data_IF_054547028026
#
_entry.id   IF_054547028026
#
_cell.length_a   1.000
_cell.length_b   1.000
_cell.length_c   1.000
_cell.angle_alpha   90.00
_cell.angle_beta   90.00
_cell.angle_gamma   90.00
#
_symmetry.space_group_name_H-M   'P 1'
#
loop_
_entity.id
_entity.type
_entity.pdbx_description
1 polymer ?
#
# COMPACT_ATOMS: atom_id res chain seq x y z
N UNK A 1 -19.49 -1.84 23.41
CA UNK A 1 -19.68 -2.05 24.56
C UNK A 1 -18.93 -1.69 25.97
N UNK A 2 -18.77 -0.64 26.41
CA UNK A 2 -17.62 -0.87 27.37
C UNK A 2 -18.59 -0.95 28.91
N UNK A 3 -18.34 -1.92 29.38
CA UNK A 3 -19.06 -2.26 30.76
C UNK A 3 -18.94 -1.12 31.56
N UNK A 4 -19.88 -0.63 32.48
CA UNK A 4 -19.70 0.69 33.03
C UNK A 4 -18.72 -0.17 34.96
N UNK A 5 -18.80 -1.72 34.73
CA UNK A 5 -18.47 -2.35 36.23
C UNK A 5 -16.74 -2.18 36.40
N UNK A 6 -15.88 -1.85 35.31
CA UNK A 6 -14.52 -1.89 35.21
C UNK A 6 -14.09 -3.14 34.81
N UNK A 7 -12.93 -3.33 35.59
CA UNK A 7 -12.51 -4.75 34.98
C UNK A 7 -13.23 -6.15 36.88
N UNK A 8 -13.47 -7.05 36.02
CA UNK A 8 -14.63 -7.85 36.57
C UNK A 8 -14.72 -9.39 35.65
N UNK A 9 -15.79 -10.09 36.79
CA UNK A 9 -16.47 -10.97 35.67
C UNK A 9 -17.64 -10.39 35.55
N UNK A 10 -17.97 -10.45 34.23
CA UNK A 10 -19.11 -10.22 33.52
C UNK A 10 -20.04 -11.38 32.37
N UNK A 11 -21.23 -10.89 32.66
CA UNK A 11 -22.41 -12.24 32.51
C UNK A 11 -22.94 -11.59 31.14
N UNK A 12 -23.39 -12.13 29.98
CA UNK A 12 -23.98 -11.36 28.66
C UNK A 12 -24.52 -12.17 29.00
N UNK A 13 -26.27 -11.42 28.99
CA UNK A 13 -27.46 -12.23 28.75
C UNK A 13 -28.07 -11.92 27.20
N UNK A 14 -28.30 -12.11 25.90
CA UNK A 14 -28.96 -11.85 25.21
C UNK A 14 -30.63 -12.16 25.18
N UNK A 15 -31.24 -11.15 25.09
CA UNK A 15 -32.79 -10.93 25.29
C UNK A 15 -33.29 -10.57 23.81
N UNK A 16 -34.15 -11.56 23.28
CA UNK A 16 -34.93 -11.48 22.22
C UNK A 16 -35.90 -10.45 22.25
N UNK A 17 -35.53 -9.02 21.24
CA UNK A 17 -36.87 -8.12 21.28
C UNK A 17 -38.04 -8.35 20.54
N UNK A 18 -37.85 -9.17 19.53
CA UNK A 18 -39.63 -9.29 18.82
C UNK A 18 -39.18 -10.69 18.29
N UNK A 19 -40.47 -11.24 18.27
CA UNK A 19 -40.53 -12.74 17.80
C UNK A 19 -41.14 -12.51 16.34
N UNK A 20 -40.46 -13.98 15.48
CA UNK A 20 -40.68 -14.01 14.40
C UNK A 20 -41.74 -15.20 14.02
N UNK A 21 -42.58 -15.78 13.14
CA UNK A 21 -42.93 -16.63 13.22
C UNK A 21 -42.98 -17.67 12.69
N UNK A 22 -41.50 -17.64 12.26
CA UNK A 22 -41.42 -18.74 10.79
C UNK A 22 -40.34 -19.44 11.43
N UNK A 23 -39.32 -19.05 12.07
CA UNK A 23 -38.06 -19.73 12.77
C UNK A 23 -37.76 -19.17 13.56
N UNK A 24 -37.30 -19.77 15.22
CA UNK A 24 -36.65 -18.16 16.33
C UNK A 24 -35.15 -19.52 16.45
N UNK A 25 -33.97 -19.65 15.72
CA UNK A 25 -32.69 -20.18 16.20
C UNK A 25 -31.73 -18.47 16.05
N UNK A 26 -31.48 -18.77 17.09
CA UNK A 26 -30.22 -17.88 17.61
C UNK A 26 -28.83 -18.67 17.81
N UNK A 27 -27.91 -18.41 16.80
CA UNK A 27 -26.73 -19.39 16.94
C UNK A 27 -25.75 -18.12 17.04
N UNK A 28 -25.04 -18.24 18.43
CA UNK A 28 -23.65 -17.34 18.99
C UNK A 28 -22.67 -18.51 18.26
N UNK A 29 -21.52 -17.82 17.98
CA UNK A 29 -20.39 -18.35 17.03
C UNK A 29 -19.61 -18.23 18.18
N UNK A 30 -18.98 -16.86 18.55
CA UNK A 30 -17.96 -16.32 19.48
C UNK A 30 -18.26 -15.45 20.30
N UNK A 31 -17.78 -15.16 21.55
CA UNK A 31 -17.56 -13.90 22.41
C UNK A 31 -16.23 -13.55 22.57
N UNK A 32 -15.99 -12.27 22.64
CA UNK A 32 -14.58 -11.68 22.40
C UNK A 32 -14.11 -10.31 23.61
N UNK A 33 -13.58 -10.58 24.41
CA UNK A 33 -13.42 -8.83 25.59
C UNK A 33 -12.00 -8.98 24.54
N UNK A 34 -12.05 -7.44 24.65
CA UNK A 34 -11.20 -6.49 24.95
C UNK A 34 -10.43 -6.03 25.64
N UNK A 35 -8.97 -5.93 26.32
CA UNK A 35 -8.98 -5.39 27.75
C UNK A 35 -7.65 -4.34 27.07
N UNK A 36 -7.91 -3.29 27.78
CA UNK A 36 -6.96 -2.30 27.20
C UNK A 36 -5.72 -2.38 29.10
N UNK A 37 -4.82 -2.91 28.72
CA UNK A 37 -3.98 -2.43 29.90
C UNK A 37 -3.61 -0.93 30.32
N UNK A 38 -4.22 0.02 31.29
CA UNK A 38 -4.18 1.28 31.50
C UNK A 38 -2.91 1.38 31.64
N UNK A 39 -2.11 0.88 32.45
CA UNK A 39 -0.51 1.35 33.59
C UNK A 39 0.56 0.59 32.87
N UNK A 40 0.75 -0.21 32.14
CA UNK A 40 2.11 -0.52 31.06
C UNK A 40 2.26 0.47 29.74
N UNK A 41 3.54 1.22 30.23
CA UNK A 41 3.79 2.01 28.85
C UNK A 41 4.40 1.20 28.20
N UNK A 42 4.34 0.74 27.15
CA UNK A 42 5.30 -0.01 26.19
C UNK A 42 5.73 1.88 25.13
N UNK A 43 7.06 1.88 25.47
CA UNK A 43 7.17 3.72 24.78
C UNK A 43 7.32 2.85 23.42
N UNK A 44 8.26 1.85 22.96
CA UNK A 44 8.64 1.57 21.13
C UNK A 44 7.21 0.41 20.99
N UNK A 45 6.45 -0.27 21.60
CA UNK A 45 5.86 -1.78 21.13
C UNK A 45 4.67 -1.38 21.60
N UNK A 46 3.99 -2.10 20.88
CA UNK A 46 2.63 -2.55 21.17
C UNK A 46 2.46 -4.21 20.75
N UNK A 47 1.88 -4.82 21.68
CA UNK A 47 1.26 -6.15 22.42
C UNK A 47 0.52 -6.33 22.44
N UNK A 48 -0.20 -7.87 21.54
CA UNK A 48 -1.49 -7.84 21.69
C UNK A 48 -1.33 -9.36 21.95
N UNK A 49 -1.85 -9.59 23.14
CA UNK A 49 -2.33 -10.68 23.60
C UNK A 49 -3.77 -11.55 23.28
N UNK A 50 -3.84 -12.67 22.73
CA UNK A 50 -5.21 -13.22 22.19
C UNK A 50 -5.13 -14.19 23.28
N UNK A 51 -6.22 -14.98 23.90
CA UNK A 51 -5.98 -16.00 24.58
C UNK A 51 -7.52 -16.89 24.47
N UNK A 52 -7.67 -18.12 24.70
CA UNK A 52 -8.37 -18.90 24.06
C UNK A 52 -8.77 -20.01 25.18
N UNK A 53 -10.00 -20.51 24.96
CA UNK A 53 -10.57 -21.45 25.99
C UNK A 53 -10.11 -22.41 25.25
N UNK A 54 -10.08 -23.75 25.66
CA UNK A 54 -9.95 -25.19 24.88
C UNK A 54 -10.91 -25.54 25.12
N UNK A 55 -11.08 -25.84 23.65
CA UNK A 55 -12.84 -27.13 24.20
C UNK A 55 -12.51 -28.33 23.52
N UNK A 56 -12.68 -29.01 24.00
CA UNK A 56 -12.65 -30.44 24.15
C UNK A 56 -12.70 -31.47 23.05
N UNK A 57 -13.89 -30.95 21.47
CA UNK A 57 -13.72 -31.38 20.49
C UNK A 57 -12.33 -30.56 19.98
N UNK A 58 -11.37 -31.23 19.76
CA UNK A 58 -10.37 -31.09 18.55
C UNK A 58 -11.05 -31.01 16.81
N UNK A 59 -11.50 -29.93 16.92
CA UNK A 59 -11.95 -29.07 15.86
C UNK A 59 -10.52 -28.82 15.14
N UNK A 60 -10.61 -29.90 14.19
CA UNK A 60 -8.98 -30.00 13.52
C UNK A 60 -8.70 -28.55 13.21
N UNK A 61 -6.56 -28.95 13.21
CA UNK A 61 -5.94 -27.61 13.28
C UNK A 61 -6.59 -26.44 12.28
N UNK A 62 -7.48 -25.87 12.52
CA UNK A 62 -7.27 -24.70 11.80
C UNK A 62 -6.19 -23.67 12.59
N UNK A 63 -5.64 -23.41 11.79
CA UNK A 63 -4.66 -21.92 11.70
C UNK A 63 -5.17 -20.71 11.81
N UNK A 64 -5.41 -20.66 13.02
CA UNK A 64 -6.13 -19.16 14.18
C UNK A 64 -5.31 -17.66 13.10
N UNK A 65 -6.45 -17.55 11.93
CA UNK A 65 -5.45 -16.19 11.46
C UNK A 65 -6.35 -14.91 11.95
N UNK A 66 -5.40 -13.99 13.17
CA UNK A 66 -6.14 -13.01 13.28
C UNK A 66 -5.66 -11.80 12.38
N UNK A 67 -6.46 -10.80 11.55
CA UNK A 67 -6.06 -9.94 11.06
C UNK A 67 -6.24 -8.47 11.97
N UNK A 68 -5.14 -8.15 11.85
CA UNK A 68 -5.36 -6.29 12.66
C UNK A 68 -5.27 -5.55 11.54
N UNK A 69 -5.87 -4.05 11.87
CA UNK A 69 -5.71 -2.95 11.22
C UNK A 69 -4.97 -2.01 11.81
N UNK A 70 -3.69 -2.10 11.71
CA UNK A 70 -2.52 -1.45 12.13
C UNK A 70 -2.44 -0.07 11.68
N UNK A 71 -2.20 0.90 12.11
CA UNK A 71 -1.96 2.34 11.13
C UNK A 71 -0.21 2.64 11.60
N UNK A 72 0.38 2.30 10.95
CA UNK A 72 2.36 2.98 10.81
C UNK A 72 2.34 4.44 10.96
N UNK A 73 3.13 4.36 12.15
CA UNK A 73 4.05 6.06 12.60
C UNK A 73 5.35 6.11 11.98
N UNK A 74 5.06 6.68 11.46
CA UNK A 74 6.02 7.42 10.00
C UNK A 74 6.95 8.95 10.41
N UNK A 75 7.96 9.33 10.36
CA UNK A 75 7.92 10.76 9.96
C UNK A 75 7.95 11.04 8.81
N UNK A 76 8.13 12.57 8.71
CA UNK A 76 7.38 13.12 7.63
C UNK A 76 8.53 14.25 7.02
N UNK A 77 7.99 15.07 6.06
CA UNK A 77 9.16 16.09 5.45
C UNK A 77 8.42 17.13 5.17
N UNK A 78 8.59 18.25 5.65
CA UNK A 78 7.89 19.43 5.38
C UNK A 78 8.32 20.35 4.22
N UNK A 79 7.52 20.88 3.35
CA UNK A 79 8.21 21.32 1.93
C UNK A 79 8.54 22.59 2.02
N UNK A 80 7.75 23.26 3.11
CA UNK A 80 8.41 24.81 2.81
C UNK A 80 9.63 25.10 4.41
N UNK A 81 9.64 24.14 5.36
CA UNK A 81 11.09 24.42 5.83
C UNK A 81 12.19 23.91 5.05
N UNK A 82 11.83 22.83 4.45
CA UNK A 82 12.45 21.56 3.96
C UNK A 82 13.10 20.78 5.08
N UNK A 83 12.84 20.28 5.84
CA UNK A 83 13.24 19.94 7.01
C UNK A 83 12.33 18.49 7.32
N UNK A 84 13.10 17.16 7.52
CA UNK A 84 12.93 16.50 8.45
C UNK A 84 12.04 16.60 9.31
N UNK A 85 11.13 15.98 9.89
CA UNK A 85 10.30 16.07 11.19
C UNK A 85 10.08 14.77 11.23
N UNK A 86 11.54 14.38 12.43
CA UNK A 86 11.69 12.93 13.21
C UNK A 86 10.58 12.49 13.83
N UNK A 87 9.31 13.59 14.69
CA UNK A 87 7.91 12.93 15.29
C UNK A 87 7.36 12.03 14.12
N UNK A 88 7.32 11.05 15.27
CA UNK A 88 6.45 9.71 14.55
C UNK A 88 5.21 10.26 14.55
N UNK A 89 4.10 9.85 13.32
CA UNK A 89 2.84 10.37 13.51
C UNK A 89 2.11 9.27 12.78
N UNK A 90 0.63 8.80 12.82
CA UNK A 90 -0.01 8.09 11.99
C UNK A 90 -0.32 8.73 10.22
N UNK A 91 0.46 8.06 9.55
CA UNK A 91 0.34 8.07 8.24
C UNK A 91 -0.02 6.99 7.61
N UNK A 92 -0.30 7.17 6.43
CA UNK A 92 -0.82 6.47 5.14
C UNK A 92 0.15 6.60 4.13
N UNK A 93 0.18 8.16 3.72
CA UNK A 93 0.63 8.49 2.77
C UNK A 93 2.55 7.38 1.98
N UNK A 94 2.39 7.33 0.77
CA UNK A 94 3.83 7.00 0.27
C UNK A 94 4.92 7.59 0.47
N UNK A 95 4.95 8.75 0.72
CA UNK A 95 5.87 9.56 0.86
C UNK A 95 6.64 10.80 2.14
N UNK A 96 5.94 10.01 3.26
CA UNK A 96 6.12 9.38 4.80
C UNK A 96 6.90 8.19 4.76
N UNK A 97 6.53 7.10 4.36
CA UNK A 97 7.19 5.40 4.33
C UNK A 97 8.11 5.58 3.97
N UNK A 98 8.40 6.22 2.13
CA UNK A 98 9.68 6.02 1.92
C UNK A 98 11.04 6.70 3.16
N UNK A 99 10.82 7.73 3.51
CA UNK A 99 12.17 8.27 4.57
C UNK A 99 12.18 7.87 5.35
N UNK A 100 11.05 7.21 6.13
CA UNK A 100 10.77 6.16 7.63
C UNK A 100 11.84 5.25 6.92
N UNK A 101 11.41 4.66 6.01
CA UNK A 101 12.29 3.38 5.41
C UNK A 101 13.64 3.43 5.27
N UNK A 102 13.60 4.53 4.83
CA UNK A 102 15.37 5.02 4.43
C UNK A 102 16.61 5.90 5.17
N UNK A 103 15.83 6.46 6.10
CA UNK A 103 16.17 7.14 7.26
C UNK A 103 16.75 6.58 8.61
N UNK A 104 15.13 6.24 8.79
CA UNK A 104 15.11 5.65 10.21
C UNK A 104 15.99 4.00 10.27
N UNK A 105 15.03 3.46 9.48
CA UNK A 105 15.26 1.93 9.41
C UNK A 105 16.63 1.86 8.31
N UNK A 106 16.77 2.52 7.66
CA UNK A 106 18.42 2.20 6.94
C UNK A 106 19.47 2.70 7.00
N UNK A 107 19.18 3.58 8.44
CA UNK A 107 19.85 4.40 8.39
C UNK A 107 21.09 5.39 7.64
N UNK A 108 20.46 5.55 6.70
CA UNK A 108 20.60 6.79 5.23
C UNK A 108 20.88 8.03 6.13
N UNK A 109 22.13 9.11 5.08
CA UNK A 109 21.78 10.21 5.83
C UNK A 109 20.84 11.38 4.47
N UNK A 110 20.06 11.93 5.13
CA UNK A 110 19.31 12.88 4.17
C UNK A 110 19.91 13.44 3.07
N UNK A 111 20.80 13.40 2.94
CA UNK A 111 21.66 13.59 1.65
C UNK A 111 21.92 13.15 0.11
N UNK A 112 21.14 11.53 0.53
CA UNK A 112 21.30 10.50 -0.06
C UNK A 112 19.69 10.44 -1.00
N UNK A 113 18.92 11.20 -0.44
CA UNK A 113 17.77 10.86 -0.95
C UNK A 113 16.92 12.55 -1.12
N UNK A 114 16.39 12.44 -2.93
CA UNK A 114 15.32 13.71 -2.83
C UNK A 114 14.20 13.57 -2.34
N UNK A 115 14.34 14.42 -1.10
CA UNK A 115 13.09 14.51 -0.47
C UNK A 115 11.75 15.79 -0.76
N UNK A 116 12.47 16.81 -1.16
CA UNK A 116 11.66 17.85 -2.14
C UNK A 116 11.10 17.37 -3.44
N UNK A 117 11.66 16.44 -4.28
CA UNK A 117 10.80 15.69 -5.00
C UNK A 117 9.76 15.01 -4.94
N UNK A 118 10.34 13.81 -3.98
CA UNK A 118 8.95 12.93 -3.39
C UNK A 118 7.98 13.48 -2.79
N UNK A 119 7.89 14.66 -2.19
CA UNK A 119 7.05 15.31 -1.16
C UNK A 119 6.14 16.00 -2.65
N UNK A 120 6.50 16.47 -3.60
CA UNK A 120 6.01 17.26 -4.35
C UNK A 120 5.63 16.33 -5.60
N UNK A 121 5.57 15.24 -5.88
CA UNK A 121 4.86 14.33 -6.24
C UNK A 121 3.62 13.89 -5.55
N UNK A 122 4.03 13.56 -4.54
CA UNK A 122 2.83 13.12 -3.40
C UNK A 122 2.09 14.47 -3.80
N UNK A 123 2.25 15.51 -3.57
CA UNK A 123 1.28 16.51 -3.19
C UNK A 123 0.45 16.88 -4.73
N UNK A 124 0.78 16.07 -5.50
CA UNK A 124 0.69 15.86 -6.84
C UNK A 124 -0.52 14.96 -6.93
N UNK A 125 -0.56 14.05 -6.59
CA UNK A 125 -1.47 13.11 -6.93
C UNK A 125 -2.75 13.08 -6.49
N UNK A 126 -3.42 13.19 -7.21
CA UNK A 126 -5.36 13.13 -7.00
C UNK A 126 -6.02 12.11 -7.65
N UNK A 127 -6.83 11.61 -6.98
CA UNK A 127 -7.23 11.36 -5.50
C UNK A 127 -6.07 11.17 -4.74
N UNK A 128 -6.17 11.50 -3.32
CA UNK A 128 -4.48 11.56 -2.41
C UNK A 128 -4.64 9.67 -1.86
N UNK A 129 -5.76 9.04 -1.98
CA UNK A 129 -6.44 7.36 -1.53
C UNK A 129 -5.09 6.64 -3.50
N UNK A 130 -4.80 7.35 -3.94
CA UNK A 130 -3.85 6.83 -4.96
C UNK A 130 -2.41 6.83 -4.50
N UNK A 131 -1.87 7.61 -3.24
CA UNK A 131 -0.48 7.94 -2.43
C UNK A 131 -0.61 7.03 -1.60
N UNK A 132 -1.54 6.48 -1.24
CA UNK A 132 -1.61 5.42 0.26
C UNK A 132 -0.51 3.87 0.14
N UNK A 133 -0.09 3.85 1.29
CA UNK A 133 1.08 2.56 1.07
C UNK A 133 0.45 1.94 2.54
N UNK A 134 -0.29 1.06 2.61
CA UNK A 134 -1.14 -0.14 4.31
C UNK A 134 0.12 -1.21 4.01
N UNK A 135 1.15 -1.78 3.47
CA UNK A 135 1.61 -2.91 2.67
C UNK A 135 2.79 -2.96 4.14
N UNK A 136 3.11 -4.39 4.81
CA UNK A 136 3.86 -4.30 5.70
C UNK A 136 4.92 -5.48 5.00
N UNK A 137 6.34 -5.42 5.33
CA UNK A 137 7.21 -5.79 5.12
C UNK A 137 7.69 -7.17 6.35
N UNK A 138 7.24 -8.35 6.24
CA UNK A 138 7.62 -9.12 7.10
C UNK A 138 8.44 -9.61 6.97
N UNK A 139 9.40 -10.14 6.03
CA UNK A 139 10.49 -10.55 5.42
C UNK A 139 12.13 -10.49 5.57
N UNK A 140 13.24 -10.34 6.78
CA UNK A 140 14.42 -9.65 6.36
C UNK A 140 14.75 -9.59 5.08
N UNK A 141 14.50 -10.31 4.44
CA UNK A 141 15.43 -10.73 3.40
C UNK A 141 15.59 -9.54 2.06
N UNK A 142 14.46 -9.12 2.07
CA UNK A 142 13.86 -7.55 1.27
C UNK A 142 15.33 -6.47 1.62
N UNK A 143 15.95 -6.64 0.50
CA UNK A 143 16.96 -5.17 0.27
C UNK A 143 16.23 -4.01 0.74
N UNK A 144 16.50 -2.79 1.13
CA UNK A 144 16.24 -1.48 1.50
C UNK A 144 15.89 -0.68 0.16
N UNK A 145 16.56 -0.94 -0.93
CA UNK A 145 16.54 -0.61 -1.90
C UNK A 145 14.94 -1.36 -2.84
N UNK A 146 15.06 -2.27 -2.48
CA UNK A 146 13.43 -3.21 -2.67
C UNK A 146 12.51 -2.74 -1.87
N UNK A 147 12.47 -2.78 -0.95
CA UNK A 147 11.29 -1.92 0.06
C UNK A 147 10.46 -0.55 -0.72
N UNK A 148 11.47 0.62 -0.76
CA UNK A 148 11.57 1.43 -1.12
C UNK A 148 10.52 1.32 -2.49
N UNK A 149 11.60 0.70 -3.39
CA UNK A 149 10.39 0.40 -4.84
C UNK A 149 9.15 -0.10 -4.39
N UNK A 150 8.93 -1.06 -4.04
CA UNK A 150 7.74 -1.43 -3.33
C UNK A 150 6.45 -0.15 -3.25
N UNK A 151 6.86 0.61 -2.36
CA UNK A 151 6.84 1.27 -1.37
C UNK A 151 6.28 2.87 -2.61
N UNK A 152 7.29 3.07 -3.68
CA UNK A 152 7.01 4.06 -4.98
C UNK A 152 5.97 3.40 -6.02
N UNK A 153 5.89 2.01 -6.01
CA UNK A 153 4.75 1.30 -7.22
C UNK A 153 3.53 1.68 -6.80
N UNK A 154 3.35 1.28 -5.70
CA UNK A 154 2.22 1.99 -4.73
C UNK A 154 1.48 3.27 -5.62
N UNK A 155 2.03 4.27 -5.59
CA UNK A 155 1.88 5.45 -6.03
C UNK A 155 2.42 5.72 -7.46
N UNK A 156 2.97 4.55 -8.19
CA UNK A 156 3.62 5.10 -9.56
C UNK A 156 4.67 5.95 -9.97
N UNK A 157 5.48 5.63 -8.60
CA UNK A 157 6.45 6.54 -8.97
C UNK A 157 7.80 5.22 -9.13
N UNK A 158 8.61 5.99 -9.91
CA UNK A 158 9.78 5.14 -10.09
C UNK A 158 11.40 5.25 -9.14
N UNK A 159 11.75 5.19 -8.31
CA UNK A 159 12.99 5.45 -7.57
C UNK A 159 13.80 5.05 -8.82
N UNK A 160 15.29 5.94 -8.68
CA UNK A 160 16.47 5.77 -9.48
C UNK A 160 17.63 6.33 -8.86
N UNK A 161 18.80 6.30 -9.05
CA UNK A 161 19.96 6.79 -8.74
C UNK A 161 20.15 7.61 -9.65
N UNK A 162 20.86 8.97 -9.25
CA UNK A 162 21.31 10.29 -9.92
C UNK A 162 22.31 10.48 -8.93
N UNK A 163 23.54 10.01 -9.64
CA UNK A 163 24.69 10.75 -8.70
C UNK A 163 24.85 10.79 -7.77
N UNK A 164 24.46 9.49 -7.01
CA UNK A 164 24.59 8.96 -5.46
C UNK A 164 23.51 9.12 -4.58
N UNK A 165 22.25 9.76 -5.25
CA UNK A 165 21.00 10.46 -4.70
C UNK A 165 20.27 9.76 -5.27
N UNK A 166 19.27 9.11 -4.34
CA UNK A 166 17.68 8.63 -4.89
C UNK A 166 16.97 9.09 -5.30
N UNK A 167 16.42 9.62 -6.33
CA UNK A 167 15.83 10.68 -6.99
C UNK A 167 14.34 9.59 -7.41
N UNK A 168 13.39 10.48 -7.50
CA UNK A 168 11.73 10.18 -7.78
C UNK A 168 11.45 10.77 -9.13
N UNK A 169 10.29 9.97 -9.72
CA UNK A 169 9.95 10.39 -11.35
C UNK A 169 8.82 9.53 -11.15
N UNK A 170 7.50 10.39 -11.09
CA UNK A 170 6.19 10.15 -11.30
C UNK A 170 6.27 9.61 -12.68
N UNK A 171 5.47 8.50 -13.13
CA UNK A 171 5.06 7.80 -14.34
C UNK A 171 3.30 8.54 -14.80
N UNK A 172 3.53 9.73 -15.61
CA UNK A 172 2.46 10.27 -16.06
C UNK A 172 2.69 10.65 -17.44
N UNK A 173 1.70 10.97 -18.05
CA UNK A 173 1.31 11.38 -19.61
C UNK A 173 2.24 12.60 -19.64
N UNK A 174 3.52 12.53 -20.76
CA UNK A 174 3.56 13.84 -20.67
C UNK A 174 3.48 14.68 -21.88
N UNK A 175 3.24 15.87 -21.97
CA UNK A 175 2.35 16.52 -23.27
C UNK A 175 3.02 16.92 -23.98
N UNK A 176 4.56 17.25 -24.04
CA UNK A 176 5.92 17.46 -24.13
C UNK A 176 6.81 16.32 -24.45
N UNK A 177 7.55 16.00 -25.08
CA UNK A 177 8.89 14.82 -25.38
C UNK A 177 9.85 15.46 -24.75
N UNK A 178 10.39 14.53 -23.15
CA UNK A 178 11.27 15.21 -22.96
C UNK A 178 13.05 15.14 -23.20
N UNK A 179 12.69 14.45 -24.67
CA UNK A 179 13.96 14.31 -25.06
C UNK A 179 13.43 14.40 -26.69
N UNK A 180 14.70 15.33 -27.85
CA UNK A 180 14.26 15.13 -28.88
C UNK A 180 15.32 14.10 -29.50
N UNK A 181 15.24 13.18 -30.18
CA UNK A 181 16.89 12.53 -30.56
C UNK A 181 16.40 12.41 -32.15
N UNK A 182 17.20 13.36 -32.94
CA UNK A 182 17.01 13.53 -34.51
C UNK A 182 18.33 12.92 -34.91
N UNK A 183 18.46 12.89 -36.23
CA UNK A 183 19.53 12.22 -36.91
C UNK A 183 20.66 13.12 -36.90
N UNK A 184 20.95 14.49 -35.92
CA UNK A 184 21.45 15.83 -36.36
C UNK A 184 22.00 15.56 -34.85
N UNK A 185 21.28 15.45 -33.84
CA UNK A 185 21.73 15.54 -32.25
C UNK A 185 22.06 14.20 -31.45
N UNK A 186 22.83 13.38 -32.44
CA UNK A 186 23.18 11.64 -31.58
C UNK A 186 24.73 11.55 -32.35
N UNK A 187 25.20 10.98 -31.38
CA UNK A 187 26.60 10.77 -31.85
C UNK A 187 26.68 9.93 -32.94
N UNK A 188 28.01 10.04 -33.80
CA UNK A 188 27.73 9.09 -35.41
C UNK A 188 28.53 7.77 -34.84
N UNK A 189 28.02 6.71 -34.73
CA UNK A 189 29.37 5.64 -35.52
C UNK A 189 28.14 4.70 -35.85
N UNK A 190 27.04 3.99 -34.35
CA UNK A 190 26.40 3.07 -34.29
C UNK A 190 24.71 3.70 -33.95
N UNK A 191 23.54 4.23 -35.13
CA UNK A 191 22.40 3.51 -35.09
C UNK A 191 21.99 2.72 -35.56
N UNK A 192 21.32 2.08 -34.00
CA UNK A 192 20.55 0.98 -34.53
C UNK A 192 19.21 1.26 -33.80
N UNK A 193 17.84 1.35 -35.07
CA UNK A 193 16.69 1.67 -34.47
C UNK A 193 15.88 -0.06 -34.36
N UNK A 194 15.71 -0.66 -33.38
CA UNK A 194 14.98 -1.84 -32.98
C UNK A 194 13.72 -1.66 -32.76
N UNK A 195 12.30 -1.68 -33.55
CA UNK A 195 11.25 -1.63 -32.85
C UNK A 195 10.41 -3.15 -32.35
N UNK A 196 10.18 -3.07 -31.56
CA UNK A 196 9.35 -4.74 -30.88
C UNK A 196 7.95 -4.30 -31.53
N UNK A 197 7.77 -4.66 -32.12
CA UNK A 197 5.83 -5.10 -32.16
C UNK A 197 5.68 -6.00 -31.27
N UNK A 198 4.79 -5.91 -30.46
CA UNK A 198 3.62 -6.81 -29.74
C UNK A 198 2.93 -7.54 -30.76
N UNK A 199 3.40 -8.85 -30.74
CA UNK A 199 3.03 -10.26 -31.51
C UNK A 199 1.35 -10.58 -30.60
N UNK A 200 0.52 -10.72 -31.72
CA UNK A 200 -1.02 -11.29 -31.69
C UNK A 200 -0.98 -12.16 -30.45
N UNK A 201 -1.21 -12.20 -29.51
CA UNK A 201 -1.09 -13.30 -28.26
C UNK A 201 -0.42 -12.84 -27.17
N UNK A 202 0.12 -11.14 -27.05
CA UNK A 202 0.29 -10.68 -25.60
C UNK A 202 -0.57 -10.19 -24.85
N UNK A 203 -0.15 -10.72 -23.57
CA UNK A 203 -1.22 -9.98 -22.28
C UNK A 203 -1.37 -8.74 -22.61
N UNK A 204 -2.76 -8.41 -23.20
CA UNK A 204 -3.25 -6.63 -23.21
C UNK A 204 -4.43 -6.62 -21.86
N UNK A 205 -4.43 -7.26 -21.03
CA UNK A 205 -4.98 -6.51 -19.88
C UNK A 205 -4.08 -6.49 -18.84
N UNK A 206 -4.55 -6.04 -17.17
CA UNK A 206 -4.44 -6.01 -15.89
C UNK A 206 -5.23 -6.77 -14.96
N UNK A 207 -4.59 -7.90 -14.19
CA UNK A 207 -5.43 -8.35 -13.43
C UNK A 207 -4.89 -7.78 -12.01
N UNK A 208 -5.75 -7.69 -11.37
CA UNK A 208 -5.63 -6.69 -9.93
C UNK A 208 -6.10 -7.14 -8.96
N UNK A 209 -5.66 -8.16 -7.92
CA UNK A 209 -6.35 -8.61 -6.69
C UNK A 209 -6.50 -7.24 -5.26
N UNK A 210 -7.77 -7.62 -5.22
CA UNK A 210 -7.95 -6.53 -3.96
C UNK A 210 -8.46 -6.61 -2.61
N UNK A 211 -7.58 -6.45 -1.75
CA UNK A 211 -8.23 -6.82 -0.29
C UNK A 211 -8.82 -6.04 0.31
N UNK A 212 -10.83 -5.61 0.77
CA UNK A 212 -11.06 -5.09 0.99
C UNK A 212 -10.68 -4.84 2.73
N UNK A 213 -10.36 -3.48 3.30
CA UNK A 213 -10.23 -3.66 4.80
C UNK A 213 -11.48 -3.47 5.41
N UNK A 214 -12.13 -3.85 4.54
CA UNK A 214 -13.64 -3.13 5.46
C UNK A 214 -13.84 -5.01 5.71
N UNK A 215 -13.86 -5.03 4.75
CA UNK A 215 -14.98 -6.91 4.50
C UNK A 215 -13.65 -8.26 4.85
N UNK A 216 -12.54 -7.61 4.28
CA UNK A 216 -11.37 -9.21 4.15
C UNK A 216 -12.11 -9.68 3.81
N UNK A 217 -12.47 -9.48 1.92
CA UNK A 217 -13.07 -10.24 1.03
C UNK A 217 -11.58 -9.95 -0.15
N UNK A 218 -11.81 -10.85 -0.78
CA UNK A 218 -10.37 -10.72 -1.72
C UNK A 218 -11.71 -10.54 -2.90
N UNK A 219 -11.18 -9.33 -3.85
CA UNK A 219 -11.90 -9.20 -4.98
C UNK A 219 -11.19 -8.91 -6.39
N UNK A 220 -11.31 -9.86 -7.49
CA UNK A 220 -10.09 -9.52 -8.84
C UNK A 220 -10.69 -8.62 -9.58
N UNK A 221 -10.33 -7.64 -9.97
CA UNK A 221 -10.61 -7.08 -11.09
C UNK A 221 -9.67 -6.99 -12.62
N UNK A 222 -10.24 -7.48 -13.23
CA UNK A 222 -9.58 -7.51 -14.49
C UNK A 222 -10.10 -6.71 -15.58
N UNK A 223 -9.07 -5.76 -15.96
CA UNK A 223 -9.33 -4.54 -17.45
C UNK A 223 -8.45 -5.10 -18.31
N UNK A 224 -9.13 -5.60 -19.48
CA UNK A 224 -8.73 -5.28 -20.85
C UNK A 224 -8.13 -3.86 -21.51
N UNK A 225 -7.37 -3.80 -21.69
CA UNK A 225 -7.03 -2.14 -22.96
C UNK A 225 -8.46 -2.45 -24.36
N UNK A 226 -9.12 -1.90 -24.17
CA UNK A 226 -9.74 -1.39 -25.27
C UNK A 226 -8.89 -0.67 -26.07
N UNK A 227 -8.69 -1.39 -26.94
CA UNK A 227 -7.91 -0.66 -28.39
C UNK A 227 -8.84 0.00 -28.94
N UNK A 228 -8.73 1.26 -28.55
CA UNK A 228 -9.43 2.32 -29.14
C UNK A 228 -9.38 2.62 -30.67
N UNK A 229 -10.21 2.36 -31.81
CA UNK A 229 -9.97 2.83 -32.92
C UNK A 229 -9.53 3.72 -33.01
N UNK A 230 -8.41 3.61 -33.55
CA UNK A 230 -7.69 4.50 -34.54
C UNK A 230 -6.71 3.85 -35.14
N UNK A 231 -7.37 3.30 -36.75
CA UNK A 231 -6.36 3.42 -37.93
C UNK A 231 -7.56 2.84 -38.55
N UNK A 232 -8.20 3.46 -39.43
CA UNK A 232 -8.48 4.02 -40.64
C UNK A 232 -7.93 3.91 -41.89
N UNK A 233 -7.25 3.22 -42.21
CA UNK A 233 -6.49 3.29 -43.58
C UNK A 233 -6.66 4.12 -44.60
N UNK A 234 -6.91 4.99 -44.86
CA UNK A 234 -6.86 5.98 -45.81
C UNK A 234 -6.65 5.45 -47.17
N UNK A 235 -7.65 4.59 -47.84
CA UNK A 235 -7.47 4.17 -48.98
C UNK A 235 -7.22 5.33 -50.03
N UNK A 236 -5.57 5.52 -50.75
CA UNK A 236 -4.99 6.07 -51.30
C UNK A 236 -5.39 5.77 -52.82
N UNK A 237 -6.38 6.25 -53.65
CA UNK A 237 -6.53 6.02 -54.81
C UNK A 237 -5.36 5.92 -55.74
N UNK A 238 -4.53 5.13 -56.30
CA UNK A 238 -4.05 5.36 -58.03
C UNK A 238 -4.03 3.92 -58.34
#
# INVERSE_FOLDING_TARGET
>A
MTPSGGFGRYSVTILKANNSSDSNSLQIAEIHSVRILQNQVHADDTFVRVTVQATEQATGVRDRKYNALVKRHTISYDLATRMVDYTLRPSRNFADAVPHTWLVMGEQPEKTIDLYELYRIAGSITPAELGYFDYTFDDEDVSLGARVEMICNAARVIAFWDNGVLTFSREEKRTTPAALFNRSNKKGEEFRLTYDMRMPGQYDGVEVEYVSPLTNKKTTFVTALQQRELLRPLRKRH
#
